data_IF_481024958523
#
_entry.id   IF_481024958523
#
_cell.length_a   1.000
_cell.length_b   1.000
_cell.length_c   1.000
_cell.angle_alpha   90.00
_cell.angle_beta   90.00
_cell.angle_gamma   90.00
#
_symmetry.space_group_name_H-M   'P 1'
#
loop_
_entity.id
_entity.type
_entity.pdbx_description
1 polymer ?
#
# COMPACT_ATOMS: atom_id res chain seq x y z
N UNK A 1 3.23 4.53 -4.68
CA UNK A 1 3.36 3.19 -4.30
C UNK A 1 2.99 2.39 -2.97
N UNK A 2 2.75 1.15 -3.03
CA UNK A 2 1.93 0.65 -1.72
C UNK A 2 3.10 -0.43 -0.94
N UNK A 3 2.97 -0.16 0.01
CA UNK A 3 3.93 -1.47 0.77
C UNK A 3 2.87 -2.61 1.46
N UNK A 4 3.22 -3.34 1.33
CA UNK A 4 2.75 -4.61 1.56
C UNK A 4 3.20 -5.67 2.38
N UNK A 5 2.25 -6.76 3.40
CA UNK A 5 2.65 -7.36 4.53
C UNK A 5 3.64 -8.71 3.41
N UNK A 6 2.77 -9.14 2.34
CA UNK A 6 3.26 -10.25 2.18
C UNK A 6 2.07 -10.54 0.74
N UNK A 7 2.95 -11.69 -0.21
CA UNK A 7 1.72 -12.38 -0.93
C UNK A 7 1.51 -13.83 -0.68
N UNK A 8 0.10 -14.28 -0.15
CA UNK A 8 -0.10 -15.40 -0.07
C UNK A 8 -0.26 -16.53 -1.05
N UNK A 9 0.81 -17.19 -0.45
CA UNK A 9 1.26 -18.63 -1.19
C UNK A 9 1.29 -18.61 -2.79
N UNK A 10 1.78 -16.92 -2.58
CA UNK A 10 1.82 -17.26 -4.64
C UNK A 10 2.86 -18.08 -5.32
N UNK A 11 2.48 -18.96 -6.20
CA UNK A 11 3.36 -20.07 -6.85
C UNK A 11 3.58 -19.25 -8.29
N UNK A 12 3.35 -18.10 -8.54
CA UNK A 12 3.44 -17.92 -10.06
C UNK A 12 4.19 -16.18 -9.68
N UNK A 13 4.64 -15.76 -10.67
CA UNK A 13 5.43 -14.55 -10.89
C UNK A 13 4.29 -13.36 -10.56
N UNK A 14 4.66 -12.67 -9.66
CA UNK A 14 3.58 -11.43 -9.02
C UNK A 14 2.93 -10.61 -10.31
N UNK A 15 4.40 -10.28 -10.62
CA UNK A 15 3.90 -9.08 -11.85
C UNK A 15 2.94 -9.63 -12.71
N UNK A 16 3.45 -11.05 -13.16
CA UNK A 16 2.33 -11.61 -14.25
C UNK A 16 0.78 -11.93 -13.36
N UNK A 17 0.84 -12.34 -12.65
CA UNK A 17 -0.48 -12.50 -11.70
C UNK A 17 -1.29 -11.40 -11.58
N UNK A 18 -0.86 -10.18 -11.29
CA UNK A 18 -1.16 -8.54 -11.52
C UNK A 18 -1.62 -8.48 -12.41
N UNK A 19 -0.92 -8.28 -13.68
CA UNK A 19 -1.16 -8.35 -14.68
C UNK A 19 -2.71 -8.52 -15.40
N UNK A 20 -2.42 -9.95 -15.37
CA UNK A 20 -4.00 -11.18 -15.47
C UNK A 20 -4.76 -10.48 -15.14
N UNK A 21 -4.89 -10.24 -13.52
CA UNK A 21 -5.75 -10.34 -12.83
C UNK A 21 -6.98 -8.87 -13.10
N UNK A 22 -5.89 -7.87 -13.87
CA UNK A 22 -6.52 -6.61 -14.23
C UNK A 22 -7.36 -6.72 -15.69
N UNK A 23 -6.73 -7.83 -16.49
CA UNK A 23 -7.73 -8.20 -17.61
C UNK A 23 -8.64 -9.03 -17.37
N UNK A 24 -8.27 -10.42 -16.52
CA UNK A 24 -9.41 -11.73 -16.85
C UNK A 24 -10.10 -11.31 -15.28
N UNK A 25 -11.78 -10.93 -15.42
CA UNK A 25 -12.32 -10.85 -14.67
C UNK A 25 -13.01 -12.03 -13.48
N UNK A 26 -12.10 -13.09 -13.63
CA UNK A 26 -12.27 -14.43 -13.04
C UNK A 26 -10.63 -15.19 -12.23
N UNK A 27 -10.47 -13.71 -12.31
CA UNK A 27 -8.99 -14.18 -11.54
C UNK A 27 -9.02 -14.24 -9.97
N UNK A 28 -8.37 -15.10 -9.26
CA UNK A 28 -8.54 -15.62 -7.60
C UNK A 28 -8.09 -13.68 -7.48
N UNK A 29 -7.00 -13.50 -7.87
CA UNK A 29 -6.11 -12.28 -7.20
C UNK A 29 -7.16 -10.83 -7.47
N UNK A 30 -7.82 -11.02 -8.51
CA UNK A 30 -8.76 -9.61 -8.79
C UNK A 30 -10.45 -10.02 -7.54
N UNK A 31 -10.63 -11.49 -7.69
CA UNK A 31 -11.92 -11.70 -6.51
C UNK A 31 -11.16 -11.85 -5.35
N UNK A 32 -9.99 -11.47 -4.62
CA UNK A 32 -9.10 -11.22 -3.20
C UNK A 32 -9.83 -9.49 -2.95
N UNK A 33 -9.59 -9.27 -2.07
CA UNK A 33 -10.12 -8.03 -0.88
C UNK A 33 -9.02 -6.82 -1.49
N UNK A 34 -7.59 -7.47 -1.47
CA UNK A 34 -6.14 -6.64 -1.25
C UNK A 34 -6.24 -5.83 -2.25
N UNK A 35 -6.08 -6.68 -3.98
CA UNK A 35 -5.67 -6.09 -4.93
C UNK A 35 -6.97 -4.78 -5.22
N UNK A 36 -8.26 -5.02 -5.27
CA UNK A 36 -9.35 -4.32 -5.19
C UNK A 36 -9.13 -2.72 -4.19
N UNK A 37 -8.77 -2.91 -3.01
CA UNK A 37 -8.53 -1.99 -1.94
C UNK A 37 -7.75 -1.30 -2.27
N UNK A 38 -6.52 -1.64 -3.02
CA UNK A 38 -5.15 -0.82 -3.62
C UNK A 38 -5.63 -0.24 -4.96
N UNK A 39 -6.44 -0.51 -5.74
CA UNK A 39 -6.96 -0.40 -6.78
C UNK A 39 -7.42 0.81 -6.82
N UNK A 40 -8.31 0.88 -5.42
CA UNK A 40 -9.37 1.92 -5.58
C UNK A 40 -8.92 3.37 -4.38
N UNK A 41 -7.65 2.70 -3.33
CA UNK A 41 -6.48 3.72 -3.27
C UNK A 41 -5.96 4.65 -4.55
N UNK A 42 -5.29 3.65 -4.88
CA UNK A 42 -4.93 4.16 -6.41
C UNK A 42 -5.39 5.19 -7.18
N UNK A 43 -6.09 5.10 -7.50
CA UNK A 43 -7.37 5.71 -7.98
C UNK A 43 -7.86 7.18 -7.55
N UNK A 44 -8.08 6.96 -6.30
CA UNK A 44 -8.16 8.43 -5.38
C UNK A 44 -7.11 8.77 -5.61
N UNK A 45 -5.90 8.43 -5.24
CA UNK A 45 -4.86 9.13 -4.85
C UNK A 45 -3.99 10.32 -6.20
N UNK A 46 -4.01 9.22 -7.69
CA UNK A 46 -4.32 9.90 -8.64
C UNK A 46 -5.10 11.07 -9.59
N UNK A 47 -6.22 10.68 -8.40
CA UNK A 47 -6.87 11.74 -9.46
C UNK A 47 -7.32 12.52 -8.45
N UNK A 48 -6.87 13.16 -7.33
CA UNK A 48 -7.11 14.10 -6.36
C UNK A 48 -6.33 15.35 -6.89
N UNK A 49 -7.67 16.14 -6.94
CA UNK A 49 -7.59 17.53 -7.70
C UNK A 49 -8.05 18.84 -6.98
N UNK A 50 -7.77 18.58 -5.20
CA UNK A 50 -7.71 19.47 -4.22
C UNK A 50 -9.09 18.72 -3.38
N UNK A 51 -9.64 17.25 -4.08
CA UNK A 51 -10.90 17.02 -3.57
C UNK A 51 -10.81 15.58 -3.46
N UNK A 52 -11.68 14.76 -2.81
CA UNK A 52 -11.08 13.47 -1.94
C UNK A 52 -12.67 12.68 -3.67
N UNK A 53 -12.27 12.03 -4.21
CA UNK A 53 -12.94 11.59 -5.58
C UNK A 53 -13.97 10.68 -4.52
N UNK A 54 -15.26 10.52 -5.35
CA UNK A 54 -16.14 9.45 -4.79
C UNK A 54 -16.03 7.89 -5.26
N UNK A 55 -15.78 7.33 -4.25
CA UNK A 55 -15.93 5.89 -3.97
C UNK A 55 -16.25 4.92 -5.53
N UNK A 56 -17.54 5.65 -5.69
CA UNK A 56 -18.54 5.00 -6.87
C UNK A 56 -17.50 5.38 -8.23
N UNK A 57 -16.26 6.14 -8.42
CA UNK A 57 -15.73 6.32 -9.56
C UNK A 57 -14.43 5.81 -9.03
N UNK A 58 -13.81 5.21 -7.97
CA UNK A 58 -12.65 4.55 -7.52
C UNK A 58 -13.02 2.99 -7.91
N UNK A 59 -14.23 2.74 -7.80
CA UNK A 59 -14.97 1.01 -7.75
C UNK A 59 -14.98 0.99 -9.43
N UNK A 60 -15.24 1.92 -10.22
CA UNK A 60 -15.04 1.95 -12.20
C UNK A 60 -13.82 1.72 -12.34
N UNK A 61 -12.82 2.07 -11.63
CA UNK A 61 -11.52 2.33 -12.11
C UNK A 61 -10.83 2.10 -11.52
N UNK A 62 -10.66 1.11 -10.40
CA UNK A 62 -10.06 0.38 -9.23
C UNK A 62 -8.71 -0.61 -10.76
N UNK A 63 -8.98 -1.00 -11.53
CA UNK A 63 -8.57 -2.01 -12.37
C UNK A 63 -7.18 -0.96 -13.14
N UNK A 64 -7.73 0.27 -13.70
CA UNK A 64 -6.52 0.93 -14.43
C UNK A 64 -5.94 1.72 -13.70
N UNK A 65 -5.90 2.10 -12.52
CA UNK A 65 -5.27 2.96 -11.12
C UNK A 65 -4.29 1.93 -10.91
N UNK A 66 -4.30 0.47 -10.70
CA UNK A 66 -3.10 -0.71 -10.36
C UNK A 66 -2.00 -0.40 -11.42
N UNK A 67 -2.77 -0.74 -12.59
CA UNK A 67 -1.77 0.06 -13.64
C UNK A 67 -0.37 0.96 -14.03
N UNK A 68 -0.71 2.25 -12.95
CA UNK A 68 0.18 2.86 -12.22
C UNK A 68 0.92 2.95 -11.48
N UNK A 69 0.70 1.99 -10.67
CA UNK A 69 1.48 1.88 -9.21
C UNK A 69 2.41 0.78 -8.87
N UNK A 70 3.58 1.42 -8.60
CA UNK A 70 4.53 0.10 -7.78
C UNK A 70 3.83 -0.34 -6.98
N UNK A 71 3.89 -1.43 -6.26
CA UNK A 71 4.19 -2.17 -5.06
C UNK A 71 4.97 -3.25 -4.63
N UNK A 72 5.17 -3.18 -2.58
CA UNK A 72 6.45 -4.21 -2.91
C UNK A 72 5.84 -5.13 -1.89
N UNK A 73 5.99 -5.61 -1.34
CA UNK A 73 6.25 -6.56 -0.27
C UNK A 73 7.47 -6.66 0.79
N UNK A 74 7.52 -6.45 2.08
CA UNK A 74 8.31 -6.26 2.96
C UNK A 74 8.79 -7.45 3.40
N UNK A 75 8.00 -9.07 3.66
CA UNK A 75 8.50 -10.29 3.52
C UNK A 75 9.48 -10.62 2.74
N UNK A 76 9.76 -10.33 1.10
CA UNK A 76 10.26 -10.60 0.30
C UNK A 76 9.80 -12.01 -0.20
N UNK A 77 9.35 -13.05 1.06
CA UNK A 77 9.19 -14.36 0.85
C UNK A 77 7.32 -14.36 0.88
N UNK A 78 7.13 -15.73 0.18
CA UNK A 78 5.71 -15.92 0.44
C UNK A 78 5.48 -16.31 2.03
N UNK A 79 4.21 -16.15 2.33
CA UNK A 79 3.56 -16.37 3.18
C UNK A 79 2.19 -16.98 3.68
N UNK A 80 1.85 -17.61 4.64
CA UNK A 80 0.33 -18.37 4.87
C UNK A 80 -0.89 -16.71 5.22
N UNK A 81 -1.81 -17.02 5.45
CA UNK A 81 -2.99 -15.90 6.17
C UNK A 81 -2.59 -15.44 7.31
N UNK A 82 -1.82 -15.94 8.14
CA UNK A 82 -1.00 -16.27 9.78
C UNK A 82 0.20 -16.10 9.88
N UNK A 83 0.57 -14.71 10.26
CA UNK A 83 2.27 -15.12 10.43
C UNK A 83 2.04 -14.79 11.89
N UNK A 84 3.10 -15.46 12.69
CA UNK A 84 3.76 -15.14 14.05
C UNK A 84 4.69 -13.34 13.60
N UNK A 85 4.13 -12.44 14.50
CA UNK A 85 4.68 -11.70 14.90
C UNK A 85 5.80 -11.60 14.97
N UNK A 86 6.77 -12.56 15.31
CA UNK A 86 8.11 -12.16 15.24
C UNK A 86 8.66 -13.19 13.87
N UNK A 87 8.50 -13.52 13.47
CA UNK A 87 8.68 -14.49 11.93
C UNK A 87 8.59 -13.31 11.04
N UNK A 88 7.59 -12.29 11.09
CA UNK A 88 7.45 -10.85 10.51
C UNK A 88 8.51 -10.21 10.67
N UNK A 89 9.08 -9.86 12.31
CA UNK A 89 9.92 -8.87 12.06
C UNK A 89 11.07 -9.21 11.83
N UNK A 90 11.56 -10.61 11.70
CA UNK A 90 12.90 -11.14 11.81
C UNK A 90 12.91 -11.09 10.07
N UNK A 91 12.11 -11.13 9.34
CA UNK A 91 11.81 -10.74 7.84
C UNK A 91 12.21 -9.20 7.59
N UNK A 92 11.20 -8.74 8.19
CA UNK A 92 11.41 -7.28 8.10
C UNK A 92 12.89 -6.33 8.47
N UNK A 93 13.28 -7.15 9.16
CA UNK A 93 14.89 -7.00 10.01
C UNK A 93 15.47 -7.12 9.11
N UNK A 94 15.52 -8.20 8.45
CA UNK A 94 16.78 -9.04 7.31
C UNK A 94 16.31 -8.64 5.95
N UNK A 95 15.28 -7.85 5.30
CA UNK A 95 14.99 -7.63 3.81
C UNK A 95 15.45 -5.71 4.26
N UNK A 96 15.09 -5.07 5.25
CA UNK A 96 15.24 -3.71 5.20
C UNK A 96 16.22 -3.00 4.52
N UNK A 97 17.15 -3.50 4.44
CA UNK A 97 18.19 -2.67 3.28
C UNK A 97 17.85 -2.68 2.05
N UNK A 98 17.22 -3.83 1.41
CA UNK A 98 16.83 -4.36 0.42
C UNK A 98 15.54 -3.67 -0.07
N UNK A 99 14.60 -3.56 1.10
CA UNK A 99 13.01 -2.45 1.10
C UNK A 99 13.61 -1.21 1.21
N UNK A 100 14.35 -0.61 1.73
CA UNK A 100 14.83 0.82 1.67
C UNK A 100 15.24 1.63 0.56
N UNK A 101 16.21 0.39 -0.45
CA UNK A 101 16.78 0.44 -1.53
C UNK A 101 15.64 0.77 -2.57
N UNK A 102 15.09 -0.74 -2.78
CA UNK A 102 13.99 -0.29 -3.79
C UNK A 102 13.22 0.88 -3.81
N UNK A 103 12.35 0.87 -2.52
CA UNK A 103 11.98 2.96 -1.99
C UNK A 103 12.43 3.74 -2.65
N UNK A 104 14.01 4.00 -2.46
CA UNK A 104 14.54 5.03 -2.80
C UNK A 104 15.52 4.91 -4.74
N UNK A 105 15.36 4.04 -5.33
CA UNK A 105 15.22 3.93 -6.28
C UNK A 105 14.24 3.83 -7.24
N UNK A 106 12.92 3.39 -6.60
CA UNK A 106 11.31 4.05 -7.38
C UNK A 106 11.28 5.38 -7.51
N UNK A 107 11.87 6.13 -6.33
CA UNK A 107 11.36 7.55 -5.66
C UNK A 107 9.90 7.59 -6.14
N UNK A 108 9.34 7.26 -5.06
CA UNK A 108 8.07 7.21 -5.08
C UNK A 108 7.54 9.11 -4.92
N UNK A 109 6.35 9.33 -5.29
CA UNK A 109 5.56 10.53 -4.72
C UNK A 109 4.87 10.35 -3.39
N UNK A 110 4.47 9.71 -3.60
CA UNK A 110 3.54 8.84 -1.94
C UNK A 110 3.86 7.64 -1.53
N UNK A 111 3.71 6.97 -0.24
CA UNK A 111 4.08 5.54 -0.09
C UNK A 111 2.97 5.14 0.64
N UNK A 112 2.29 4.30 0.31
CA UNK A 112 1.00 3.82 1.38
C UNK A 112 1.23 2.72 2.15
N UNK A 113 1.48 2.35 3.80
CA UNK A 113 1.72 1.44 4.41
C UNK A 113 0.72 0.85 4.82
N UNK A 114 0.44 0.00 4.43
CA UNK A 114 -1.12 -1.15 4.14
C UNK A 114 -1.17 -2.57 5.01
N UNK A 115 -1.09 -1.43 6.55
CA UNK A 115 -0.69 -2.52 8.01
C UNK A 115 0.94 -3.03 7.80
N UNK A 116 1.51 -2.19 7.22
CA UNK A 116 2.73 -2.56 7.46
C UNK A 116 4.01 -1.41 8.29
N UNK A 117 3.11 -0.80 8.93
CA UNK A 117 3.64 1.05 9.54
C UNK A 117 4.53 0.78 10.94
N UNK A 118 4.05 -0.62 11.49
CA UNK A 118 5.23 -0.42 12.64
C UNK A 118 6.87 -1.04 12.25
N UNK A 119 6.78 -1.75 10.92
CA UNK A 119 7.64 -2.60 10.62
C UNK A 119 8.54 -1.91 9.76
N UNK A 120 7.89 -0.87 9.03
CA UNK A 120 8.65 0.16 8.02
C UNK A 120 9.48 1.35 9.05
N UNK A 121 8.54 1.94 9.87
CA UNK A 121 9.38 2.47 10.93
C UNK A 121 10.26 2.12 12.39
N UNK A 122 10.47 0.66 11.95
CA UNK A 122 11.26 0.21 13.30
C UNK A 122 12.50 0.30 12.14
N UNK A 123 12.47 -1.03 11.23
CA UNK A 123 13.58 -1.42 10.69
C UNK A 123 13.56 -0.57 9.02
N UNK A 124 12.91 -0.18 8.37
CA UNK A 124 13.42 0.56 7.26
C UNK A 124 13.74 2.08 7.03
N UNK A 125 12.77 2.73 7.62
CA UNK A 125 12.77 4.04 7.78
C UNK A 125 13.10 4.43 9.78
N UNK A 126 13.56 4.38 10.42
CA UNK A 126 13.60 4.72 11.49
C UNK A 126 13.31 6.39 11.93
N UNK A 127 14.05 6.77 10.60
CA UNK A 127 13.54 8.51 10.83
C UNK A 127 12.39 9.00 10.42
N UNK A 128 11.64 8.55 10.00
CA UNK A 128 10.08 8.83 9.71
C UNK A 128 9.23 9.28 10.66
N UNK A 129 8.92 10.66 10.23
CA UNK A 129 8.73 11.34 10.98
C UNK A 129 6.91 11.87 11.27
N UNK A 130 5.91 11.76 12.17
CA UNK A 130 4.57 12.01 12.14
C UNK A 130 4.63 13.37 11.67
N UNK A 131 3.62 13.95 10.99
CA UNK A 131 3.24 15.37 10.25
C UNK A 131 2.06 15.83 10.64
N UNK A 132 0.95 14.86 10.33
CA UNK A 132 -0.21 15.19 10.79
C UNK A 132 -1.13 13.97 10.83
N UNK A 133 -2.34 13.52 11.46
CA UNK A 133 -3.04 12.29 11.91
C UNK A 133 -1.97 10.92 11.48
N UNK A 134 -2.57 9.95 10.89
CA UNK A 134 -1.98 9.13 10.39
C UNK A 134 -0.54 9.14 9.20
N UNK A 135 -0.53 10.71 8.37
CA UNK A 135 0.40 10.59 7.65
C UNK A 135 1.91 11.27 8.57
N UNK A 136 3.01 10.26 7.60
CA UNK A 136 4.26 10.33 8.25
C UNK A 136 4.88 11.04 6.85
N UNK A 137 6.28 11.91 7.10
CA UNK A 137 6.42 12.67 6.21
C UNK A 137 8.44 11.83 6.63
N UNK A 138 9.22 12.01 5.46
CA UNK A 138 10.63 11.78 5.66
C UNK A 138 11.31 12.84 4.98
N UNK A 139 12.39 13.64 5.83
CA UNK A 139 12.74 14.43 4.79
C UNK A 139 13.63 13.71 3.85
N UNK A 140 13.22 14.85 2.89
CA UNK A 140 13.79 14.55 1.14
C UNK A 140 13.15 13.50 0.08
N UNK A 141 11.94 12.85 0.73
CA UNK A 141 11.16 11.54 -0.02
C UNK A 141 10.16 11.69 0.33
N UNK A 142 8.71 11.49 -0.57
CA UNK A 142 7.64 10.77 -0.06
C UNK A 142 7.05 10.86 1.03
N UNK A 143 5.71 11.43 0.97
CA UNK A 143 4.64 11.63 1.85
C UNK A 143 4.27 10.08 2.11
N UNK A 144 3.74 9.42 3.64
CA UNK A 144 3.71 7.92 3.69
C UNK A 144 2.56 8.00 4.74
N UNK A 145 1.75 6.89 4.25
CA UNK A 145 0.40 6.70 5.05
C UNK A 145 0.39 5.28 5.36
N UNK A 146 -0.29 5.28 6.95
CA UNK A 146 -0.55 4.15 7.35
C UNK A 146 -2.29 3.11 7.21
N UNK A 147 -2.37 2.68 6.69
CA UNK A 147 -3.39 2.27 6.50
C UNK A 147 -3.61 0.59 6.86
N UNK A 148 -4.80 0.70 8.19
CA UNK A 148 -4.80 -0.88 8.34
C UNK A 148 -5.53 -1.87 7.40
N UNK A 149 -5.12 -2.61 7.47
CA UNK A 149 -5.87 -3.84 6.29
C UNK A 149 -6.53 -4.95 7.70
N UNK A 150 -7.66 -4.50 8.19
CA UNK A 150 -8.44 -5.05 8.97
C UNK A 150 -9.36 -5.57 8.02
N UNK A 151 -9.88 -6.83 7.87
CA UNK A 151 -10.75 -7.83 7.37
C UNK A 151 -11.93 -7.27 7.40
N UNK A 152 -12.18 -6.48 8.86
CA UNK A 152 -13.53 -6.25 9.47
C UNK A 152 -14.25 -5.08 9.40
N UNK A 153 -13.22 -3.74 8.82
CA UNK A 153 -13.60 -2.79 8.48
C UNK A 153 -14.19 -2.46 7.29
N UNK A 154 -15.19 -1.47 6.86
CA UNK A 154 -16.26 -1.53 5.74
C UNK A 154 -15.26 -0.86 4.67
N UNK A 155 -15.11 -1.17 3.72
CA UNK A 155 -14.42 -1.03 2.33
C UNK A 155 -14.18 0.71 2.08
N UNK A 156 -15.54 0.99 2.29
CA UNK A 156 -15.27 2.92 2.21
C UNK A 156 -14.62 3.21 3.46
N UNK A 157 -14.86 2.80 4.48
CA UNK A 157 -14.20 3.96 5.62
C UNK A 157 -12.39 3.66 5.58
N UNK A 158 -12.12 2.39 4.46
CA UNK A 158 -10.65 2.52 4.54
C UNK A 158 -9.80 3.43 3.37
N UNK A 159 -11.15 3.61 2.55
CA UNK A 159 -10.92 4.19 1.22
C UNK A 159 -10.71 5.97 2.03
N UNK A 160 -11.46 6.28 2.29
CA UNK A 160 -11.58 7.34 3.13
C UNK A 160 -10.87 7.74 4.02
N UNK A 161 -10.10 6.87 4.98
CA UNK A 161 -8.68 6.66 5.92
C UNK A 161 -7.89 7.01 4.62
N UNK A 162 -7.47 6.79 4.17
CA UNK A 162 -6.64 7.25 3.45
C UNK A 162 -6.45 8.60 2.37
N UNK A 163 -7.74 8.81 1.81
CA UNK A 163 -7.94 9.88 1.07
C UNK A 163 -7.89 11.07 2.17
N UNK A 164 -8.75 10.93 2.84
CA UNK A 164 -8.42 12.46 4.15
C UNK A 164 -7.30 12.47 4.28
N UNK A 165 -6.62 11.36 4.89
CA UNK A 165 -4.88 11.49 5.03
C UNK A 165 -3.96 12.88 4.73
N UNK A 166 -4.39 11.83 2.68
CA UNK A 166 -3.98 12.89 2.30
C UNK A 166 -4.75 14.00 1.72
N UNK A 167 -5.71 14.27 2.06
CA UNK A 167 -6.24 15.64 1.88
C UNK A 167 -5.65 16.74 3.54
N UNK A 168 -5.85 15.97 4.14
CA UNK A 168 -5.31 16.73 5.55
C UNK A 168 -3.92 16.94 4.96
N UNK A 169 -3.13 16.46 4.49
CA UNK A 169 -1.62 16.32 3.78
C UNK A 169 -1.26 17.69 3.22
N UNK A 170 -1.94 17.48 2.41
CA UNK A 170 -2.00 18.60 1.18
C UNK A 170 -2.52 19.99 1.67
N UNK A 171 -3.19 20.20 2.45
CA UNK A 171 -3.74 21.51 3.16
C UNK A 171 -3.04 22.04 4.52
N UNK A 172 -2.29 20.78 5.02
CA UNK A 172 -1.42 21.74 6.25
C UNK A 172 -0.31 21.89 5.68
N UNK A 173 0.50 21.81 4.01
CA UNK A 173 1.82 22.58 3.65
C UNK A 173 0.79 23.66 2.30
#
# INVERSE_FOLDING_TARGET
MFVLKETNEAKQNIVNAINRAIEVKASGWWRGKVLRRVGRWAYGLQKYDGAVPSLRDAKLNEKNAVKNIAYINIRKTSGSARTDQKSFDAHAKEFAPFVRRQIELINPDIVVLCGTYNQVKRYVFPELKKLANECMLMTGLSSSMPSILPQEKKSAMLYHQVLDNYHAYKNHI
#
